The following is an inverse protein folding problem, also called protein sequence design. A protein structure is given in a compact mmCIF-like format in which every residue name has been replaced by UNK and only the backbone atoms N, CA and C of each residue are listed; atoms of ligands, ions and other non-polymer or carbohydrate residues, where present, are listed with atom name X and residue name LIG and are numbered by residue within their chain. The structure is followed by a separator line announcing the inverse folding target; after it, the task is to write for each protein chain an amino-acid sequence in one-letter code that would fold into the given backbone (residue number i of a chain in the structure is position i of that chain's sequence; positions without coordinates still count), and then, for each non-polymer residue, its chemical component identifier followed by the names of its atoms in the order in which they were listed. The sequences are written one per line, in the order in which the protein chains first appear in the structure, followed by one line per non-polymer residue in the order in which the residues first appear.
data_IF_111687230186
#
_entry.id   IF_111687230186
#
_cell.length_a   1.000
_cell.length_b   1.000
_cell.length_c   1.000
_cell.angle_alpha   90.00
_cell.angle_beta   90.00
_cell.angle_gamma   90.00
#
_symmetry.space_group_name_H-M   'P 1'
#
loop_
_entity.id
_entity.type
_entity.pdbx_description
1 polymer ?
#
# COMPACT_ATOMS: atom_id res chain seq x y z
N UNK A 1 1.23 -1.37 40.41
CA UNK A 1 0.88 0.58 40.51
C UNK A 1 0.18 0.90 39.41
N UNK A 2 -0.50 1.73 39.41
CA UNK A 2 -1.50 2.42 38.54
C UNK A 2 -0.84 3.42 37.80
N UNK A 3 -0.56 3.51 36.78
CA UNK A 3 0.55 4.24 35.88
C UNK A 3 -0.70 5.54 35.62
N UNK A 4 -0.19 6.77 35.42
CA UNK A 4 -1.19 7.64 35.33
C UNK A 4 -2.05 7.60 33.90
N UNK A 5 -3.48 8.33 34.16
CA UNK A 5 -3.94 8.15 33.03
C UNK A 5 -2.98 9.15 31.58
N UNK A 6 -2.50 10.01 32.39
CA UNK A 6 -1.67 11.16 31.28
C UNK A 6 -0.17 10.30 30.87
N UNK A 7 0.02 10.10 31.45
CA UNK A 7 1.40 9.03 31.30
C UNK A 7 1.28 7.86 30.14
N UNK A 8 -0.24 7.46 30.39
CA UNK A 8 -0.31 6.24 29.30
C UNK A 8 -1.34 7.06 28.01
N UNK A 9 -1.05 8.18 28.01
CA UNK A 9 -1.62 8.97 27.04
C UNK A 9 -0.14 8.77 25.86
N UNK A 10 0.63 9.65 26.30
CA UNK A 10 2.22 10.15 25.84
C UNK A 10 3.23 8.71 25.50
N UNK A 11 2.60 7.61 26.42
CA UNK A 11 3.41 6.53 26.13
C UNK A 11 2.64 6.11 24.73
N UNK A 12 1.47 5.79 24.43
CA UNK A 12 0.69 6.08 23.63
C UNK A 12 0.94 6.36 21.91
N UNK A 13 1.29 7.49 22.35
CA UNK A 13 1.89 8.63 20.95
C UNK A 13 2.86 8.20 20.19
N UNK A 14 3.52 7.48 21.26
CA UNK A 14 5.46 6.64 21.05
C UNK A 14 5.29 5.33 20.52
N UNK A 15 4.83 4.73 20.85
CA UNK A 15 4.22 3.51 20.83
C UNK A 15 4.71 2.85 19.15
N UNK A 16 3.79 3.60 18.30
CA UNK A 16 4.27 3.51 17.01
C UNK A 16 5.53 3.77 16.15
N UNK A 17 6.25 4.60 16.52
CA UNK A 17 7.65 4.75 16.87
C UNK A 17 8.46 3.82 17.25
N UNK A 18 8.18 3.06 18.41
CA UNK A 18 8.93 2.25 18.90
C UNK A 18 8.45 1.29 18.72
N UNK A 19 7.52 0.96 17.81
CA UNK A 19 7.41 -0.89 16.91
C UNK A 19 7.95 -0.72 15.67
N UNK A 20 8.80 0.60 15.11
CA UNK A 20 9.26 0.85 13.74
C UNK A 20 10.59 1.18 14.27
N UNK A 21 11.27 0.92 15.57
CA UNK A 21 12.69 1.56 15.84
C UNK A 21 13.19 2.74 15.61
N UNK A 22 11.91 3.63 15.55
CA UNK A 22 12.26 5.09 15.14
C UNK A 22 12.61 5.80 16.50
N UNK A 23 12.35 5.88 17.26
CA UNK A 23 12.71 6.55 18.81
C UNK A 23 13.65 7.10 19.08
N UNK A 24 14.03 8.37 19.28
CA UNK A 24 15.64 8.27 20.54
C UNK A 24 16.00 7.38 21.49
N UNK A 25 16.97 6.92 21.48
CA UNK A 25 17.00 5.72 22.89
C UNK A 25 16.91 6.34 24.08
N UNK A 26 16.24 7.50 24.55
CA UNK A 26 15.93 7.91 25.69
C UNK A 26 14.08 8.24 25.68
N UNK A 27 13.65 7.95 24.69
CA UNK A 27 12.33 8.05 24.64
C UNK A 27 11.93 6.41 24.23
N UNK A 28 12.75 5.52 23.38
CA UNK A 28 12.53 3.92 23.71
C UNK A 28 12.75 3.48 25.23
N UNK A 29 13.48 3.87 26.13
CA UNK A 29 13.87 3.45 27.32
C UNK A 29 12.58 4.01 28.49
N UNK A 30 12.00 4.80 28.14
CA UNK A 30 10.50 5.15 28.75
C UNK A 30 9.58 4.60 28.07
N UNK A 31 9.37 4.25 26.92
CA UNK A 31 8.48 3.35 26.60
C UNK A 31 8.54 2.29 27.10
N UNK A 32 9.86 1.36 27.23
CA UNK A 32 10.07 -0.33 27.61
C UNK A 32 9.59 -0.23 29.08
N UNK A 33 10.52 0.63 29.93
CA UNK A 33 9.94 1.01 31.65
C UNK A 33 8.25 0.95 31.46
N UNK A 34 7.83 1.71 30.81
CA UNK A 34 6.16 1.41 30.88
C UNK A 34 5.47 0.19 30.54
N UNK A 35 5.72 -0.12 29.47
CA UNK A 35 5.33 -1.41 29.40
C UNK A 35 5.71 -2.35 30.12
N UNK A 36 6.37 -2.61 30.85
CA UNK A 36 6.41 -3.43 32.09
C UNK A 36 5.74 -2.99 32.93
N UNK A 37 4.91 -2.09 33.10
CA UNK A 37 4.08 -2.08 34.18
C UNK A 37 2.57 -1.78 34.33
N UNK A 38 2.17 -1.75 32.58
CA UNK A 38 1.21 -0.91 31.95
C UNK A 38 0.36 -2.31 31.04
N UNK A 39 -0.53 -3.29 31.64
CA UNK A 39 -0.96 -3.89 30.36
C UNK A 39 -1.59 -3.36 29.34
N UNK A 40 -2.43 -2.39 29.48
CA UNK A 40 -3.11 -2.10 28.83
C UNK A 40 -1.96 -1.42 26.99
N UNK A 41 -1.06 -0.68 27.40
CA UNK A 41 -0.46 -0.41 26.80
C UNK A 41 0.96 -1.37 26.34
N UNK A 42 0.57 -2.44 26.93
CA UNK A 42 1.73 -3.63 26.02
C UNK A 42 0.53 -4.20 25.10
N UNK A 43 -1.01 -4.08 25.57
CA UNK A 43 -1.55 -4.91 24.66
C UNK A 43 -1.45 -3.99 22.78
N UNK A 44 -1.92 -2.87 23.28
CA UNK A 44 -1.83 -1.81 21.91
C UNK A 44 -0.24 -2.08 21.43
N UNK A 45 1.02 -2.10 22.04
CA UNK A 45 1.94 -2.19 21.39
C UNK A 45 2.10 -3.91 20.77
N UNK A 46 2.16 -4.54 21.16
CA UNK A 46 1.89 -5.94 20.59
C UNK A 46 0.72 -6.28 19.44
N UNK A 47 -0.26 -5.26 19.45
CA UNK A 47 -1.26 -4.88 18.29
C UNK A 47 -0.50 -3.76 16.92
N UNK A 48 0.69 -3.58 17.33
CA UNK A 48 1.17 -2.65 16.77
C UNK A 48 2.65 -2.84 15.98
N UNK A 49 3.33 -3.74 16.90
CA UNK A 49 4.53 -4.88 16.97
C UNK A 49 3.55 -5.82 15.59
N UNK A 50 3.02 -6.36 15.55
CA UNK A 50 2.33 -7.25 15.13
C UNK A 50 1.80 -6.33 13.72
N UNK A 51 1.47 -5.53 13.26
CA UNK A 51 1.32 -4.86 11.83
C UNK A 51 3.07 -4.58 11.08
N UNK A 52 3.95 -4.00 11.87
CA UNK A 52 5.01 -3.32 11.64
C UNK A 52 6.23 -4.70 11.18
N UNK A 53 5.58 -6.04 11.73
CA UNK A 53 6.72 -7.31 11.76
C UNK A 53 6.09 -7.09 9.74
N UNK A 54 4.89 -6.66 9.44
CA UNK A 54 4.72 -7.01 8.23
C UNK A 54 5.63 -6.16 6.98
N UNK A 55 6.01 -5.04 7.53
CA UNK A 55 5.85 -3.90 6.20
C UNK A 55 7.41 -4.15 5.60
N UNK A 56 8.56 -4.62 6.31
CA UNK A 56 9.57 -5.64 5.53
C UNK A 56 9.13 -6.48 4.68
N UNK A 57 8.51 -7.06 4.78
CA UNK A 57 7.57 -8.38 3.47
C UNK A 57 7.39 -7.24 2.26
N UNK A 58 6.52 -6.47 2.81
CA UNK A 58 5.58 -5.49 1.49
C UNK A 58 6.51 -4.50 0.97
N UNK A 59 7.80 -3.88 2.06
CA UNK A 59 8.84 -3.25 1.26
C UNK A 59 9.74 -3.90 0.04
N UNK A 60 10.05 -5.17 0.50
CA UNK A 60 10.48 -6.62 -0.70
C UNK A 60 9.51 -5.98 -1.95
N UNK A 61 8.55 -6.74 -1.63
CA UNK A 61 7.60 -7.30 -2.88
C UNK A 61 7.76 -6.07 -3.66
N UNK A 62 7.31 -4.43 -3.26
CA UNK A 62 7.25 -3.42 -4.22
C UNK A 62 8.52 -3.12 -4.57
N UNK A 63 9.52 -3.25 -3.77
CA UNK A 63 11.39 -3.19 -4.58
C UNK A 63 11.28 -4.30 -6.04
N UNK A 64 10.59 -5.14 -5.33
CA UNK A 64 10.96 -6.24 -6.52
C UNK A 64 9.57 -5.36 -7.87
N UNK A 65 8.64 -5.70 -7.73
CA UNK A 65 7.81 -5.08 -8.64
C UNK A 65 8.54 -3.87 -9.50
N UNK A 66 8.37 -2.65 -8.76
CA UNK A 66 9.69 -1.47 -9.50
C UNK A 66 10.70 -1.81 -9.99
N UNK A 67 11.76 -3.54 -9.74
CA UNK A 67 12.84 -3.80 -10.50
C UNK A 67 12.17 -4.54 -11.79
N UNK A 68 11.42 -5.11 -11.60
CA UNK A 68 10.56 -6.08 -12.90
C UNK A 68 10.37 -4.52 -14.09
N UNK A 69 9.36 -3.75 -13.51
CA UNK A 69 9.16 -2.54 -14.37
C UNK A 69 10.18 -1.81 -15.02
N UNK A 70 10.93 -1.87 -14.17
CA UNK A 70 12.32 -0.92 -15.09
C UNK A 70 12.97 -1.81 -16.52
N UNK A 71 13.24 -3.04 -15.75
CA UNK A 71 13.79 -4.13 -16.63
C UNK A 71 12.60 -4.61 -17.62
N UNK A 72 11.34 -4.28 -17.91
CA UNK A 72 10.59 -4.28 -18.89
C UNK A 72 10.66 -3.37 -19.82
N UNK A 73 11.24 -2.00 -19.07
CA UNK A 73 11.58 -0.84 -19.80
C UNK A 73 12.91 -0.71 -20.40
N UNK A 74 13.04 -1.30 -21.32
CA UNK A 74 14.07 -1.62 -22.54
C UNK A 74 13.79 -0.54 -23.26
N UNK A 75 14.85 0.74 -23.09
CA UNK A 75 14.52 2.35 -23.59
C UNK A 75 15.05 1.56 -25.35
N UNK A 76 14.32 1.80 -26.11
CA UNK A 76 14.68 1.42 -27.79
C UNK A 76 15.66 1.70 -28.14
N UNK A 77 16.39 1.52 -28.36
CA UNK A 77 18.05 2.30 -28.99
C UNK A 77 18.13 3.11 -29.76
N UNK A 78 18.74 4.05 -28.80
CA UNK A 78 18.92 5.48 -29.61
C UNK A 78 20.08 4.78 -30.43
N UNK A 79 18.97 4.79 -31.84
CA UNK A 79 19.64 4.44 -32.97
C UNK A 79 21.40 4.58 -33.34
N UNK A 80 21.61 4.07 -32.98
CA UNK A 80 23.60 3.99 -32.80
C UNK A 80 23.68 4.22 -34.71
N UNK A 81 23.92 5.36 -34.24
CA UNK A 81 23.96 5.88 -36.03
C UNK A 81 25.57 5.23 -36.49
N UNK A 82 25.31 4.10 -36.75
CA UNK A 82 27.23 3.86 -37.45
C UNK A 82 26.84 4.03 -38.94
N UNK A 83 27.52 5.30 -39.48
CA UNK A 83 27.66 5.83 -40.35
C UNK A 83 28.78 4.95 -41.12
N UNK A 84 28.54 3.99 -42.53
CA UNK A 84 29.60 3.23 -42.74
C UNK A 84 29.93 1.57 -42.62
N UNK A 85 28.94 1.26 -43.41
CA UNK A 85 29.87 0.12 -44.97
C UNK A 85 28.68 -0.97 -44.96
N UNK A 86 27.88 -0.04 -46.11
CA UNK A 86 27.01 -1.26 -46.67
C UNK A 86 26.15 -0.40 -47.86
N UNK A 87 26.94 0.91 -48.40
CA UNK A 87 26.41 1.51 -50.23
C UNK A 87 26.50 0.66 -51.21
N UNK A 88 25.98 -0.59 -51.84
CA UNK A 88 25.81 -0.88 -53.03
C UNK A 88 24.96 -1.98 -53.20
N UNK A 89 23.78 -1.90 -53.62
CA UNK A 89 23.16 -2.03 -54.43
C UNK A 89 21.46 -2.04 -54.29
N UNK A 90 20.84 -1.58 -54.83
CA UNK A 90 19.69 -1.55 -55.29
C UNK A 90 18.37 -0.53 -54.80
N UNK A 91 18.36 0.82 -55.33
CA UNK A 91 17.64 1.65 -55.49
C UNK A 91 16.15 0.71 -55.95
N UNK A 92 15.40 0.86 -54.94
CA UNK A 92 13.93 1.40 -55.01
C UNK A 92 13.44 2.32 -54.39
N UNK A 93 12.09 3.00 -55.16
CA UNK A 93 11.83 4.15 -54.36
C UNK A 93 9.58 3.71 -54.42
N UNK A 94 9.96 3.90 -52.87
CA UNK A 94 8.19 3.92 -52.25
C UNK A 94 8.05 4.45 -51.21
N UNK A 95 7.37 5.67 -51.22
CA UNK A 95 6.66 6.68 -50.40
C UNK A 95 7.47 6.31 -48.73
N UNK A 96 7.87 7.27 -48.39
CA UNK A 96 7.88 7.73 -46.84
C UNK A 96 7.15 8.28 -47.09
N UNK A 97 5.84 7.83 -45.46
CA UNK A 97 4.94 8.39 -45.06
C UNK A 97 5.65 9.61 -43.91
N UNK A 98 5.80 10.46 -44.20
CA UNK A 98 6.51 11.78 -42.84
C UNK A 98 5.86 11.59 -41.85
N UNK A 99 6.20 10.38 -41.23
CA UNK A 99 5.58 10.52 -39.23
C UNK A 99 5.95 11.89 -39.07
N UNK A 100 5.44 12.71 -38.55
CA UNK A 100 5.78 14.14 -37.66
C UNK A 100 5.85 14.08 -36.79
N UNK A 101 6.99 13.92 -35.75
CA UNK A 101 7.42 14.54 -34.74
C UNK A 101 6.18 15.16 -33.78
N UNK A 102 5.16 14.61 -33.33
CA UNK A 102 4.37 15.49 -32.03
C UNK A 102 5.00 16.00 -30.96
N UNK A 103 4.90 17.53 -30.87
CA UNK A 103 5.24 18.26 -29.78
C UNK A 103 4.09 17.14 -28.74
N UNK A 104 5.04 17.86 -27.28
CA UNK A 104 4.69 17.72 -26.18
C UNK A 104 3.19 18.02 -25.79
N UNK A 105 2.86 19.51 -26.95
CA UNK A 105 1.66 20.17 -26.95
C UNK A 105 0.80 18.90 -27.58
N UNK A 106 0.34 18.55 -28.61
CA UNK A 106 0.02 17.85 -29.40
C UNK A 106 -0.14 16.12 -28.75
N UNK A 107 0.76 15.79 -27.61
CA UNK A 107 0.23 14.56 -27.03
C UNK A 107 -0.27 15.18 -25.93
N UNK A 108 -0.29 16.18 -25.31
CA UNK A 108 -1.54 16.45 -24.01
C UNK A 108 -3.08 16.34 -24.77
N UNK A 109 -2.90 17.16 -25.97
CA UNK A 109 -4.37 17.37 -26.55
C UNK A 109 -5.29 15.68 -26.69
N UNK A 110 -4.17 15.06 -27.38
CA UNK A 110 -4.61 13.89 -27.79
C UNK A 110 -5.18 13.12 -26.64
N UNK A 111 -4.47 12.92 -25.20
CA UNK A 111 -4.47 12.61 -23.96
C UNK A 111 -6.14 13.24 -23.34
N UNK A 112 -6.75 14.68 -23.65
CA UNK A 112 -7.87 14.97 -23.07
C UNK A 112 -8.84 14.60 -24.07
N UNK A 113 -9.02 14.45 -25.24
CA UNK A 113 -9.66 13.51 -25.91
C UNK A 113 -10.22 12.20 -26.20
N UNK A 114 -9.32 11.24 -25.14
CA UNK A 114 -9.69 10.10 -25.00
C UNK A 114 -9.93 9.66 -23.69
N UNK A 115 -10.69 11.09 -23.03
CA UNK A 115 -11.44 10.71 -21.44
C UNK A 115 -12.66 10.95 -22.10
N UNK A 116 -13.73 9.59 -21.95
CA UNK A 116 -15.09 9.50 -22.22
C UNK A 116 -16.03 9.11 -22.98
N UNK A 117 -16.39 7.68 -23.09
CA UNK A 117 -17.65 7.53 -23.52
C UNK A 117 -18.31 6.90 -21.55
N UNK A 118 -18.53 8.03 -20.98
CA UNK A 118 -19.14 7.05 -19.51
C UNK A 118 -20.82 8.04 -19.63
N UNK A 119 -21.20 8.40 -20.30
CA UNK A 119 -22.65 8.57 -19.80
C UNK A 119 -23.69 7.80 -20.70
N UNK A 120 -24.36 6.68 -20.89
CA UNK A 120 -25.69 6.53 -21.02
C UNK A 120 -26.38 5.16 -20.36
N UNK A 121 -26.62 5.56 -19.23
CA UNK A 121 -27.52 4.45 -18.65
C UNK A 121 -28.44 5.16 -17.40
N UNK A 122 -28.78 6.55 -16.68
CA UNK A 122 -29.46 6.58 -15.72
C UNK A 122 -30.99 6.73 -16.63
N UNK A 123 -31.43 5.14 -16.18
CA UNK A 123 -32.69 5.29 -15.99
C UNK A 123 -33.43 3.89 -15.78
N UNK A 124 -33.67 3.61 -14.48
CA UNK A 124 -35.01 2.58 -14.06
C UNK A 124 -34.79 2.68 -12.97
N UNK A 125 -34.96 3.80 -11.70
CA UNK A 125 -35.32 3.42 -10.52
C UNK A 125 -37.10 2.90 -10.64
N UNK A 126 -37.39 1.71 -9.60
CA UNK A 126 -38.59 1.74 -8.65
C UNK A 126 -38.03 1.69 -7.28
N UNK A 127 -38.26 2.90 -6.60
CA UNK A 127 -38.53 2.64 -4.86
C UNK A 127 -39.98 2.52 -4.47
N UNK A 128 -40.24 2.46 -3.05
CA UNK A 128 -40.13 0.95 -1.94
C UNK A 128 -40.92 0.28 -1.77
N UNK A 129 -41.02 -0.64 -1.22
CA UNK A 129 -42.56 -1.25 -0.97
C UNK A 129 -41.81 -1.92 0.65
N UNK A 130 -42.02 -0.98 1.83
CA UNK A 130 -42.75 -1.09 2.96
C UNK A 130 -43.46 -2.41 3.32
N UNK A 131 -42.61 -3.19 4.57
CA UNK A 131 -43.43 -4.31 5.20
C UNK A 131 -43.04 -4.33 5.95
N UNK A 132 -43.65 -4.11 7.51
CA UNK A 132 -43.36 -3.85 8.82
C UNK A 132 -43.35 -5.59 9.14
N UNK A 133 -43.29 -5.83 10.67
CA UNK A 133 -43.41 -7.06 11.43
C UNK A 133 -41.91 -8.19 11.29
N UNK A 134 -41.54 -8.23 12.16
CA UNK A 134 -41.69 -8.36 13.61
C UNK A 134 -40.68 -9.51 14.20
N UNK A 135 -40.68 -9.49 15.57
CA UNK A 135 -40.16 -10.53 16.69
C UNK A 135 -38.75 -10.95 17.01
N UNK A 136 -38.57 -10.52 18.12
CA UNK A 136 -37.78 -11.46 19.13
C UNK A 136 -36.89 -12.23 19.06
N UNK A 137 -35.80 -12.63 19.52
CA UNK A 137 -35.58 -13.62 19.22
C UNK A 137 -33.98 -13.61 20.17
N UNK A 138 -33.83 -13.35 21.32
CA UNK A 138 -32.73 -13.65 22.21
C UNK A 138 -31.88 -14.90 22.36
N UNK A 139 -30.81 -15.07 21.36
CA UNK A 139 -30.00 -16.04 22.20
C UNK A 139 -28.28 -15.58 22.65
N UNK A 140 -28.13 -15.74 24.12
CA UNK A 140 -26.93 -15.65 23.62
C UNK A 140 -26.62 -17.78 23.94
N UNK A 141 -25.59 -17.65 23.66
CA UNK A 141 -24.31 -18.83 24.37
C UNK A 141 -22.76 -18.39 24.41
N UNK A 142 -22.58 -18.54 25.65
CA UNK A 142 -21.11 -19.05 25.57
C UNK A 142 -19.65 -18.31 25.66
N UNK A 143 -19.33 -17.72 26.31
CA UNK A 143 -17.88 -17.80 26.43
C UNK A 143 -17.38 -18.88 26.48
N UNK A 144 -16.51 -18.58 25.56
CA UNK A 144 -14.92 -19.51 25.26
C UNK A 144 -13.70 -18.76 26.30
N UNK A 145 -13.32 -20.07 27.15
CA UNK A 145 -12.00 -19.29 28.33
C UNK A 145 -10.82 -19.67 27.27
N UNK A 146 -9.87 -18.62 27.23
CA UNK A 146 -8.64 -18.67 26.80
C UNK A 146 -8.68 -20.05 27.13
N UNK A 147 -7.58 -20.80 26.42
CA UNK A 147 -6.62 -21.54 26.82
C UNK A 147 -5.00 -20.93 26.57
N UNK A 148 -4.82 -20.88 28.04
CA UNK A 148 -3.29 -20.28 28.36
C UNK A 148 -2.46 -21.48 27.54
N UNK A 149 -1.46 -21.25 26.82
CA UNK A 149 -0.54 -22.17 26.26
C UNK A 149 0.88 -21.13 27.50
N UNK A 150 1.57 -21.74 28.39
CA UNK A 150 3.15 -21.41 28.51
C UNK A 150 4.03 -21.46 27.79
N UNK A 151 4.72 -20.46 26.89
CA UNK A 151 5.93 -20.41 26.27
C UNK A 151 7.11 -21.08 27.13
N UNK A 152 7.82 -22.04 26.53
CA UNK A 152 9.46 -22.14 26.79
C UNK A 152 10.50 -21.24 26.93
N UNK A 153 10.96 -21.30 28.21
CA UNK A 153 12.06 -20.23 28.65
C UNK A 153 13.18 -21.38 27.46
N UNK A 154 13.88 -20.19 26.86
CA UNK A 154 15.29 -21.26 26.80
C UNK A 154 16.31 -20.37 27.45
N UNK A 155 17.24 -21.56 28.13
CA UNK A 155 18.22 -21.15 29.00
C UNK A 155 19.91 -20.65 27.62
#
# INVERSE_FOLDING_TARGET
MFTSPQECRTIRELLAGYALNSLAPEEAAQVCAHLTTCPACRDEYDCLAAVSAHLPLLREALAHDIKRRQQRYVPAPAESCHPSRQQLRRRRPTRAILGTPLTVTQLLSRMRASGEPGERAARNAPAPRATADGVEGRATPQSLRPVVTPWPSAG
#
